data_IF_768327940655
#
_entry.id   IF_768327940655
#
_cell.length_a   1.000
_cell.length_b   1.000
_cell.length_c   1.000
_cell.angle_alpha   90.00
_cell.angle_beta   90.00
_cell.angle_gamma   90.00
#
_symmetry.space_group_name_H-M   'P 1'
#
loop_
_entity.id
_entity.type
_entity.pdbx_description
1 polymer ?
#
# COMPACT_ATOMS: atom_id res chain seq x y z
N UNK A 1 -8.87 11.02 -0.94
CA UNK A 1 -8.92 9.59 -2.00
C UNK A 1 -7.24 9.15 -2.12
N UNK A 2 -7.33 7.86 -2.54
CA UNK A 2 -5.60 6.90 -2.42
C UNK A 2 -5.86 6.70 -4.29
N UNK A 3 -4.30 7.12 -4.41
CA UNK A 3 -3.95 6.67 -5.62
C UNK A 3 -3.48 5.19 -5.64
N UNK A 4 -3.69 4.51 -6.65
CA UNK A 4 -3.09 3.43 -6.72
C UNK A 4 -2.69 3.47 -8.11
N UNK A 5 -0.96 3.66 -7.87
CA UNK A 5 0.12 4.11 -8.79
C UNK A 5 1.14 2.72 -9.37
N UNK A 6 0.12 2.24 -10.75
CA UNK A 6 1.18 1.27 -10.72
C UNK A 6 2.38 1.84 -11.99
N UNK A 7 3.61 1.47 -11.79
CA UNK A 7 4.88 1.46 -12.60
C UNK A 7 5.43 0.17 -13.44
N UNK A 8 6.41 0.50 -13.74
CA UNK A 8 7.54 -0.42 -14.48
C UNK A 8 8.60 0.15 -13.27
N UNK A 9 9.62 -1.01 -12.99
CA UNK A 9 10.95 -0.78 -12.18
C UNK A 9 11.58 -2.25 -12.80
N UNK A 10 12.78 -2.34 -12.54
CA UNK A 10 13.83 -2.76 -12.96
C UNK A 10 13.28 -4.60 -12.67
N UNK A 11 12.60 -4.97 -11.73
CA UNK A 11 11.90 -6.39 -11.56
C UNK A 11 10.03 -6.93 -12.46
N UNK A 12 9.92 -5.60 -13.16
CA UNK A 12 8.92 -5.51 -14.19
C UNK A 12 7.71 -4.77 -13.34
N UNK A 13 6.36 -4.87 -13.26
CA UNK A 13 5.62 -3.93 -13.35
C UNK A 13 5.36 -4.03 -11.18
N UNK A 14 5.11 -2.74 -11.15
CA UNK A 14 5.00 -2.60 -9.65
C UNK A 14 4.15 -1.67 -8.88
N UNK A 15 3.61 -1.12 -7.78
CA UNK A 15 3.00 -0.49 -7.59
C UNK A 15 3.38 0.22 -6.17
N UNK A 16 3.13 1.66 -5.86
CA UNK A 16 3.75 2.73 -5.19
C UNK A 16 2.28 2.45 -3.86
N UNK A 17 3.29 2.59 -2.85
CA UNK A 17 3.01 2.51 -1.25
C UNK A 17 4.04 3.16 -0.35
N UNK A 18 3.07 3.43 1.00
CA UNK A 18 3.93 4.21 2.22
C UNK A 18 3.75 3.48 3.08
N UNK A 19 4.54 3.35 3.72
CA UNK A 19 5.05 3.25 5.37
C UNK A 19 4.23 3.79 6.24
N UNK A 20 3.35 4.35 7.19
CA UNK A 20 2.64 5.64 8.04
C UNK A 20 3.97 5.54 9.24
N UNK A 21 4.47 6.86 9.00
CA UNK A 21 5.32 7.31 10.85
C UNK A 21 4.43 6.07 11.87
N UNK A 22 5.49 5.53 12.70
CA UNK A 22 5.25 5.02 13.95
C UNK A 22 4.94 5.57 14.52
N UNK A 23 4.81 7.17 14.96
CA UNK A 23 4.68 7.96 15.91
C UNK A 23 2.86 8.87 15.89
N UNK A 24 2.13 8.17 14.65
CA UNK A 24 1.07 8.48 14.71
C UNK A 24 -0.31 7.92 15.96
N UNK A 25 -0.85 8.78 16.05
CA UNK A 25 -2.46 8.47 17.20
C UNK A 25 -2.91 6.79 16.26
N UNK A 26 -3.05 7.15 15.16
CA UNK A 26 -4.45 6.67 14.01
C UNK A 26 -2.91 5.75 12.69
N UNK A 27 -2.99 4.07 12.58
CA UNK A 27 -2.57 3.40 11.43
C UNK A 27 -1.17 3.72 11.61
N UNK A 28 -0.53 3.94 12.91
CA UNK A 28 1.06 3.36 12.94
C UNK A 28 1.61 2.11 12.41
N UNK A 29 2.89 2.86 11.50
CA UNK A 29 3.04 1.71 10.76
C UNK A 29 2.54 0.70 9.96
N UNK A 30 1.21 1.32 9.24
CA UNK A 30 0.24 0.40 8.83
C UNK A 30 1.06 0.78 7.47
N UNK A 31 0.52 -0.22 6.56
CA UNK A 31 0.98 -0.09 4.74
C UNK A 31 -0.05 0.35 4.22
N UNK A 32 -0.15 1.77 3.64
CA UNK A 32 -0.94 2.12 2.24
C UNK A 32 -1.00 2.57 1.01
N UNK A 33 -1.84 2.51 0.77
CA UNK A 33 -1.52 3.21 -0.96
C UNK A 33 -1.45 5.63 -0.44
N UNK A 34 -0.94 5.95 -1.23
CA UNK A 34 -0.47 7.00 -0.90
C UNK A 34 -2.00 7.92 -1.16
N UNK A 35 -2.22 9.35 -0.14
CA UNK A 35 -3.51 9.61 -0.17
C UNK A 35 -3.79 10.28 1.05
N UNK A 36 -5.35 10.86 0.68
CA UNK A 36 -5.55 11.78 2.30
C UNK A 36 -7.02 12.20 2.39
N UNK A 37 -7.27 13.11 2.85
CA UNK A 37 -8.26 13.90 2.31
C UNK A 37 -8.65 14.66 1.31
N UNK A 38 -10.17 15.13 0.62
CA UNK A 38 -10.38 15.63 0.01
C UNK A 38 -10.51 17.59 0.58
N UNK A 39 -9.59 18.14 -0.06
CA UNK A 39 -9.12 20.01 -0.14
C UNK A 39 -10.43 20.77 -0.89
N UNK A 40 -10.46 21.58 -0.02
CA UNK A 40 -11.44 22.59 -0.63
C UNK A 40 -10.70 23.07 -2.06
N UNK A 41 -9.87 23.15 -2.31
CA UNK A 41 -8.96 23.35 -4.03
C UNK A 41 -8.73 22.20 -5.15
N UNK A 42 -9.19 20.73 -4.64
CA UNK A 42 -9.44 19.67 -5.23
C UNK A 42 -10.63 19.92 -6.18
N UNK A 43 -10.19 19.58 -7.19
CA UNK A 43 -11.41 19.60 -8.72
C UNK A 43 -11.94 18.61 -8.51
N UNK A 44 -11.51 17.21 -8.08
CA UNK A 44 -12.04 15.80 -8.18
C UNK A 44 -11.42 14.90 -7.20
N UNK A 45 -11.81 13.59 -6.93
CA UNK A 45 -11.21 12.60 -6.34
C UNK A 45 -9.52 12.44 -7.29
N UNK A 46 -9.50 12.72 -8.71
CA UNK A 46 -8.27 12.47 -8.85
C UNK A 46 -7.12 13.75 -8.75
N UNK A 47 -7.96 14.62 -8.40
CA UNK A 47 -6.90 15.75 -8.07
C UNK A 47 -6.35 15.46 -6.35
N UNK A 48 -7.57 14.97 -5.58
CA UNK A 48 -7.16 14.31 -4.28
C UNK A 48 -5.86 13.72 -4.40
N UNK A 49 -6.08 12.26 -5.25
CA UNK A 49 -5.20 11.44 -5.14
C UNK A 49 -3.64 11.92 -5.79
N UNK A 50 -3.83 12.41 -6.59
CA UNK A 50 -2.36 13.16 -7.04
C UNK A 50 -1.82 13.97 -6.33
N UNK A 51 -2.17 15.19 -5.79
CA UNK A 51 -1.77 15.89 -4.26
C UNK A 51 -1.23 15.16 -3.39
N UNK A 52 -1.92 14.59 -2.87
CA UNK A 52 -1.54 13.50 -1.46
C UNK A 52 -0.45 12.74 -1.96
N UNK A 53 -0.63 12.29 -3.10
CA UNK A 53 0.72 11.44 -3.48
C UNK A 53 2.08 12.07 -3.67
N UNK A 54 1.37 13.18 -4.23
CA UNK A 54 3.17 14.03 -4.40
C UNK A 54 3.43 14.70 -3.03
N UNK A 55 2.62 15.20 -2.55
CA UNK A 55 2.79 15.57 -1.08
C UNK A 55 3.67 14.28 0.12
N UNK A 56 3.15 13.27 0.03
CA UNK A 56 3.40 11.82 0.91
C UNK A 56 4.87 11.54 0.32
N UNK A 57 4.89 11.42 -0.83
CA UNK A 57 5.77 10.80 -1.63
C UNK A 57 7.02 11.57 -2.72
N UNK A 58 6.68 12.37 -2.77
CA UNK A 58 7.44 13.27 -4.04
C UNK A 58 6.95 12.94 -5.45
N UNK A 59 6.04 11.87 -5.65
CA UNK A 59 5.71 11.86 -7.14
C UNK A 59 5.53 13.14 -7.86
N UNK A 60 5.92 13.34 -9.19
CA UNK A 60 5.38 14.09 -10.05
C UNK A 60 4.14 14.10 -10.89
N UNK A 61 3.39 14.45 -10.27
CA UNK A 61 1.74 14.35 -10.98
C UNK A 61 1.62 14.52 -12.56
N UNK A 62 2.57 15.41 -13.07
CA UNK A 62 2.15 15.28 -14.43
C UNK A 62 3.16 13.51 -15.26
N UNK A 63 3.85 13.13 -14.79
CA UNK A 63 3.99 11.56 -15.01
C UNK A 63 3.21 10.36 -14.28
N UNK A 64 2.31 10.54 -13.88
CA UNK A 64 1.07 9.88 -13.35
C UNK A 64 -0.01 10.18 -14.23
N UNK A 65 -0.52 8.93 -15.15
CA UNK A 65 -1.77 9.18 -15.68
C UNK A 65 -2.57 8.21 -15.34
N UNK A 66 -3.97 9.25 -14.49
CA UNK A 66 -5.05 8.26 -14.01
C UNK A 66 -5.85 7.61 -15.23
N UNK A 67 -6.37 6.24 -15.02
CA UNK A 67 -6.56 5.25 -15.99
C UNK A 67 -8.31 5.23 -15.59
N UNK A 68 -8.54 4.89 -14.37
CA UNK A 68 -9.68 4.98 -14.00
C UNK A 68 -10.25 5.80 -12.23
N UNK A 69 -11.32 5.72 -12.09
CA UNK A 69 -11.47 5.89 -10.73
C UNK A 69 -12.91 5.25 -10.31
N UNK A 70 -12.07 4.18 -9.34
CA UNK A 70 -12.96 3.14 -8.45
C UNK A 70 -14.04 3.45 -7.88
N UNK A 71 -15.16 2.82 -7.74
CA UNK A 71 -16.34 2.72 -6.94
C UNK A 71 -15.91 3.06 -5.36
N UNK A 72 -16.81 4.10 -4.86
CA UNK A 72 -16.18 4.26 -3.07
C UNK A 72 -16.13 3.48 -2.28
N UNK A 73 -15.08 3.24 -1.92
CA UNK A 73 -15.00 2.01 -0.44
C UNK A 73 -15.41 2.43 0.82
N UNK A 74 -16.40 1.81 1.55
CA UNK A 74 -16.57 2.01 2.99
C UNK A 74 -15.99 1.26 3.73
N UNK A 75 -15.20 2.35 4.98
CA UNK A 75 -14.40 1.66 5.85
C UNK A 75 -14.78 1.80 7.54
N UNK A 76 -15.37 0.52 7.61
CA UNK A 76 -16.23 0.63 8.95
C UNK A 76 -15.21 1.33 10.08
N UNK A 77 -14.32 0.63 10.37
CA UNK A 77 -13.20 0.98 11.71
C UNK A 77 -13.33 2.54 11.61
N UNK A 78 -12.89 3.10 10.73
CA UNK A 78 -12.66 4.91 10.64
C UNK A 78 -13.96 5.19 9.89
N UNK A 79 -14.55 4.86 9.84
CA UNK A 79 -15.95 5.47 9.15
C UNK A 79 -15.99 6.49 7.75
N UNK A 80 -14.87 6.43 7.40
CA UNK A 80 -14.36 6.82 5.93
C UNK A 80 -14.96 6.32 4.69
N UNK A 81 -15.19 7.11 3.79
CA UNK A 81 -15.18 6.90 2.83
C UNK A 81 -14.54 7.20 1.57
N UNK A 82 -13.96 5.88 1.00
CA UNK A 82 -12.28 6.14 0.11
C UNK A 82 -12.65 5.47 -1.27
N UNK A 83 -12.27 6.88 -2.00
CA UNK A 83 -12.22 6.51 -3.25
C UNK A 83 -11.03 6.11 -4.24
N UNK A 84 -10.72 5.21 -4.83
CA UNK A 84 -9.33 4.25 -5.32
C UNK A 84 -9.39 5.32 -6.66
N UNK A 85 -8.06 6.08 -7.07
CA UNK A 85 -7.46 6.56 -8.11
C UNK A 85 -6.56 5.20 -8.84
N UNK A 86 -7.09 4.80 -10.05
CA UNK A 86 -5.76 4.05 -10.72
C UNK A 86 -5.26 4.63 -11.48
N UNK A 87 -4.13 4.77 -11.19
CA UNK A 87 -3.01 5.29 -12.32
C UNK A 87 -1.86 4.43 -12.63
N UNK A 88 -1.20 5.02 -14.02
CA UNK A 88 0.03 4.32 -14.59
C UNK A 88 0.68 6.07 -14.48
N UNK A 89 2.56 5.19 -14.06
CA UNK A 89 3.09 6.40 -13.71
C UNK A 89 4.03 5.72 -15.14
N UNK A 90 4.17 6.79 -16.32
CA UNK A 90 5.36 6.72 -17.53
C UNK A 90 6.68 7.17 -17.45
N UNK A 91 6.72 7.94 -16.53
CA UNK A 91 7.95 8.33 -16.36
C UNK A 91 8.26 8.69 -14.66
N UNK A 92 8.85 7.02 -13.97
CA UNK A 92 8.89 7.12 -12.77
C UNK A 92 10.40 8.01 -12.12
N UNK A 93 10.51 8.50 -10.88
CA UNK A 93 11.39 9.54 -11.06
C UNK A 93 11.45 9.01 -9.71
N UNK A 94 12.86 9.02 -8.92
CA UNK A 94 13.04 9.00 -7.70
C UNK A 94 12.00 9.34 -6.07
N UNK A 95 11.82 7.99 -5.21
CA UNK A 95 10.79 9.05 -4.27
C UNK A 95 11.39 8.81 -2.78
N UNK A 96 11.18 9.76 -1.95
CA UNK A 96 11.48 9.77 -0.83
C UNK A 96 9.78 10.29 -0.25
N UNK A 97 9.89 9.88 1.13
CA UNK A 97 9.07 10.78 2.43
C UNK A 97 9.29 12.01 2.14
N UNK A 98 7.71 12.70 1.95
CA UNK A 98 7.96 14.05 1.75
C UNK A 98 7.97 14.83 3.06
N UNK A 99 7.43 13.85 4.25
CA UNK A 99 7.30 14.24 5.54
C UNK A 99 7.60 12.79 6.59
N UNK A 100 8.57 12.62 7.13
CA UNK A 100 8.88 11.56 7.65
C UNK A 100 8.23 11.15 9.13
N UNK A 101 7.31 13.00 9.62
CA UNK A 101 7.04 12.47 10.84
C UNK A 101 5.38 11.98 10.55
N UNK A 102 5.19 12.01 8.75
CA UNK A 102 3.84 11.03 8.89
C UNK A 102 3.94 10.15 7.64
N UNK A 103 5.00 9.78 7.41
CA UNK A 103 5.05 8.82 6.25
C UNK A 103 6.79 8.18 6.60
N UNK A 104 7.01 6.76 6.69
CA UNK A 104 8.23 6.71 7.40
C UNK A 104 8.89 5.70 6.40
N UNK A 105 8.46 5.34 5.11
CA UNK A 105 9.03 5.08 4.46
C UNK A 105 8.14 4.85 2.98
N UNK A 106 8.70 4.99 1.60
CA UNK A 106 8.04 5.16 0.19
C UNK A 106 8.42 3.99 -0.16
N UNK A 107 7.66 2.87 -0.77
CA UNK A 107 8.18 1.21 -1.19
C UNK A 107 7.23 1.43 -2.90
N UNK A 108 8.49 1.14 -3.51
CA UNK A 108 7.48 0.31 -4.46
C UNK A 108 7.79 -1.45 -4.49
N UNK A 109 6.45 -2.04 -4.59
CA UNK A 109 6.20 -3.55 -4.18
C UNK A 109 6.18 -4.56 -5.84
N UNK A 110 6.93 -4.85 -6.42
CA UNK A 110 6.80 -5.48 -7.69
C UNK A 110 5.54 -6.15 -7.67
N UNK A 111 4.53 -6.53 -8.63
CA UNK A 111 3.40 -7.25 -8.69
C UNK A 111 3.72 -8.52 -8.34
N UNK A 112 5.00 -9.28 -9.31
CA UNK A 112 5.51 -10.36 -9.01
C UNK A 112 5.72 -11.01 -7.42
N UNK A 113 6.36 -10.03 -6.56
CA UNK A 113 6.07 -10.20 -5.07
C UNK A 113 4.97 -10.54 -4.66
N UNK A 114 3.91 -9.17 -4.91
CA UNK A 114 2.25 -9.53 -4.20
C UNK A 114 1.90 -10.59 -4.53
N UNK A 115 2.07 -11.42 -5.79
CA UNK A 115 1.70 -12.68 -6.78
C UNK A 115 2.21 -13.51 -6.07
N UNK A 116 2.61 -13.49 -5.58
CA UNK A 116 3.73 -14.73 -4.61
C UNK A 116 2.93 -15.24 -3.48
N UNK A 117 2.17 -16.66 -3.81
CA UNK A 117 1.91 -17.57 -2.71
C UNK A 117 2.41 -17.71 -1.95
N UNK A 118 3.78 -17.23 -1.70
CA UNK A 118 4.27 -17.72 -0.18
C UNK A 118 4.84 -16.00 0.93
N UNK A 119 4.14 -15.14 -0.38
CA UNK A 119 4.12 -13.88 0.29
C UNK A 119 2.45 -13.13 0.64
N UNK A 120 1.35 -14.38 0.41
CA UNK A 120 -0.03 -14.20 0.96
C UNK A 120 -0.48 -14.98 2.04
N UNK A 121 -1.74 -14.30 2.77
CA UNK A 121 -2.17 -15.19 3.69
C UNK A 121 -2.90 -14.51 4.17
N UNK A 122 -4.54 -14.75 5.17
CA UNK A 122 -5.58 -14.15 5.34
C UNK A 122 -4.72 -13.93 7.06
N UNK A 123 -5.60 -12.60 7.47
CA UNK A 123 -4.80 -11.76 8.61
C UNK A 123 -6.20 -11.95 9.77
N UNK A 124 -6.47 -12.25 10.39
CA UNK A 124 -7.04 -12.09 11.27
C UNK A 124 -6.77 -10.78 12.44
N UNK A 125 -7.78 -9.78 12.98
CA UNK A 125 -7.53 -8.69 13.52
C UNK A 125 -8.57 -8.81 14.86
N UNK A 126 -8.26 -9.03 16.13
CA UNK A 126 -9.22 -8.78 17.33
C UNK A 126 -10.26 -7.88 17.18
N UNK A 127 -10.68 -7.22 16.05
CA UNK A 127 -11.88 -6.86 15.89
C UNK A 127 -12.89 -7.16 15.00
N UNK A 128 -12.38 -8.67 14.88
CA UNK A 128 -13.09 -9.50 14.12
C UNK A 128 -13.02 -9.02 12.82
N UNK A 129 -11.88 -8.68 11.85
CA UNK A 129 -11.57 -8.88 10.62
C UNK A 129 -10.85 -9.43 9.94
N UNK A 130 -11.50 -10.12 9.16
CA UNK A 130 -11.03 -11.66 8.39
C UNK A 130 -10.61 -11.03 6.91
N UNK A 131 -9.30 -10.97 6.46
CA UNK A 131 -9.13 -11.13 5.01
C UNK A 131 -7.74 -10.98 4.31
N UNK A 132 -7.49 -11.02 3.08
CA UNK A 132 -6.07 -11.13 3.06
C UNK A 132 -5.30 -10.16 3.55
N UNK A 133 -4.25 -10.30 3.08
CA UNK A 133 -2.68 -9.71 3.61
C UNK A 133 -1.68 -10.46 3.02
N UNK A 134 -0.40 -9.68 2.50
CA UNK A 134 0.92 -9.47 2.08
C UNK A 134 1.45 -9.83 3.07
N UNK A 135 2.88 -10.17 2.83
CA UNK A 135 4.43 -9.87 3.93
C UNK A 135 5.08 -9.54 2.50
N UNK A 136 5.61 -8.14 2.38
CA UNK A 136 6.05 -7.76 1.42
C UNK A 136 7.00 -6.48 1.96
N UNK A 137 8.28 -6.95 1.18
CA UNK A 137 9.32 -5.53 1.95
C UNK A 137 9.46 -5.61 3.69
N UNK A 138 9.44 -6.70 4.07
CA UNK A 138 9.52 -7.13 4.97
C UNK A 138 8.36 -5.65 6.18
N UNK A 139 6.89 -6.08 5.46
CA UNK A 139 5.99 -5.32 6.22
C UNK A 139 4.68 -6.17 5.37
N UNK A 140 3.68 -6.00 6.88
CA UNK A 140 2.40 -6.80 6.44
C UNK A 140 1.43 -5.52 5.74
N UNK A 141 0.66 -5.94 4.67
CA UNK A 141 -0.10 -5.46 4.02
C UNK A 141 -0.86 -5.88 4.19
N UNK A 142 -2.13 -5.03 4.55
CA UNK A 142 -3.90 -5.49 5.53
C UNK A 142 -5.10 -4.47 5.00
N UNK A 143 -6.05 -5.36 5.68
CA UNK A 143 -6.80 -4.07 5.75
C UNK A 143 -7.63 -3.58 4.69
N UNK A 144 -7.80 -2.38 4.25
CA UNK A 144 -8.38 -2.05 2.86
C UNK A 144 -7.11 -2.02 1.89
N UNK A 145 -5.93 -1.44 2.42
CA UNK A 145 -5.11 -2.20 1.37
C UNK A 145 -5.22 -3.58 0.86
N UNK A 146 -5.18 -4.33 1.88
CA UNK A 146 -4.92 -5.79 1.10
C UNK A 146 -6.01 -6.32 0.42
N UNK A 147 -7.14 -5.98 1.05
CA UNK A 147 -8.38 -6.11 0.05
C UNK A 147 -8.22 -5.41 -1.68
N UNK A 148 -7.89 -4.10 -1.04
CA UNK A 148 -8.10 -3.86 -2.44
C UNK A 148 -6.96 -4.45 -3.96
N UNK A 149 -5.61 -4.60 -3.17
CA UNK A 149 -4.83 -5.14 -3.68
C UNK A 149 -4.96 -6.59 -4.01
N UNK A 150 -5.69 -7.40 -3.33
CA UNK A 150 -5.68 -8.78 -3.94
C UNK A 150 -6.57 -8.21 -5.24
N UNK A 151 -8.20 -7.53 -4.71
CA UNK A 151 -8.82 -7.51 -6.14
C UNK A 151 -8.40 -7.09 -7.42
N UNK A 152 -7.45 -6.08 -7.33
CA UNK A 152 -6.89 -5.88 -8.48
C UNK A 152 -5.65 -6.56 -9.17
N UNK A 153 -5.29 -7.78 -8.03
CA UNK A 153 -4.21 -9.04 -8.88
C UNK A 153 -4.97 -9.41 -9.38
N UNK A 154 -6.31 -10.35 -8.83
CA UNK A 154 -6.81 -10.89 -9.35
C UNK A 154 -7.47 -10.46 -10.71
N UNK A 155 -8.21 -9.24 -10.85
CA UNK A 155 -8.58 -8.34 -12.23
C UNK A 155 -7.79 -7.90 -12.88
N UNK A 156 -6.91 -7.74 -12.64
CA UNK A 156 -5.67 -7.84 -13.79
C UNK A 156 -4.91 -9.26 -14.46
N UNK A 157 -5.35 -10.57 -13.44
CA UNK A 157 -5.14 -11.42 -13.88
C UNK A 157 -3.27 -11.42 -13.42
N UNK A 158 -2.95 -11.22 -12.52
CA UNK A 158 -1.50 -11.11 -12.26
C UNK A 158 -1.68 -12.62 -10.91
N UNK A 159 -2.75 -12.55 -10.30
CA UNK A 159 -3.03 -13.28 -9.33
C UNK A 159 -2.59 -15.19 -9.23
N UNK A 160 -1.42 -15.32 -8.82
CA UNK A 160 -0.95 -17.02 -8.88
C UNK A 160 -2.15 -17.74 -7.52
N UNK A 161 -2.04 -18.82 -7.75
CA UNK A 161 -3.10 -20.07 -6.86
C UNK A 161 -1.96 -19.49 -5.44
N UNK A 162 -2.90 -19.32 -4.20
CA UNK A 162 -2.47 -18.81 -2.98
C UNK A 162 -3.03 -19.82 -1.88
N UNK A 163 -2.82 -20.33 -0.53
CA UNK A 163 -3.64 -20.70 0.49
C UNK A 163 -4.31 -19.73 1.20
N UNK A 164 -5.80 -19.64 0.92
CA UNK A 164 -6.58 -18.90 1.76
C UNK A 164 -6.85 -19.59 3.05
N UNK A 165 -6.84 -20.74 3.56
CA UNK A 165 -6.75 -21.05 4.96
C UNK A 165 -5.33 -20.93 5.45
N UNK A 166 -4.50 -20.57 5.37
CA UNK A 166 -3.24 -19.78 5.86
C UNK A 166 -3.64 -18.57 6.53
N UNK A 167 -4.33 -19.21 8.33
CA UNK A 167 -4.56 -17.63 9.05
C UNK A 167 -3.46 -17.40 10.11
N UNK A 168 -3.04 -15.79 9.67
CA UNK A 168 -2.19 -16.00 10.99
C UNK A 168 -3.04 -14.61 11.31
N UNK A 169 -2.08 -14.37 13.03
CA UNK A 169 -2.84 -13.48 13.57
C UNK A 169 -2.06 -11.78 13.31
N UNK A 170 -2.46 -10.89 13.53
CA UNK A 170 -2.35 -9.39 12.82
C UNK A 170 -0.97 -9.27 13.64
N UNK A 171 -0.80 -9.53 15.32
CA UNK A 171 -0.36 -8.73 16.18
C UNK A 171 1.39 -9.75 16.25
N UNK A 172 0.98 -11.21 16.40
CA UNK A 172 2.13 -11.82 15.31
C UNK A 172 3.19 -11.85 14.34
N UNK A 173 2.21 -11.49 12.92
CA UNK A 173 2.13 -11.41 11.59
C UNK A 173 2.99 -10.00 11.72
N UNK A 174 3.04 -8.96 12.18
CA UNK A 174 3.32 -7.79 12.49
C UNK A 174 4.72 -8.22 12.72
N UNK A 175 4.73 -8.36 13.98
CA UNK A 175 5.97 -8.57 15.06
C UNK A 175 7.29 -9.26 13.97
N UNK A 176 6.48 -10.46 13.73
CA UNK A 176 7.86 -11.10 12.82
C UNK A 176 8.15 -10.49 11.68
N UNK A 177 7.28 -9.97 10.76
CA UNK A 177 7.63 -9.02 9.44
C UNK A 177 8.88 -7.89 10.23
N UNK A 178 8.77 -7.36 11.22
CA UNK A 178 9.52 -5.96 12.01
C UNK A 178 10.85 -7.28 12.51
N UNK A 179 10.69 -7.67 12.64
CA UNK A 179 11.72 -8.78 13.69
C UNK A 179 12.76 -9.39 12.27
N UNK A 180 12.48 -9.42 11.07
CA UNK A 180 13.18 -9.68 9.63
C UNK A 180 13.70 -8.39 9.40
N UNK A 181 13.06 -6.97 9.51
CA UNK A 181 14.28 -5.74 9.02
C UNK A 181 15.05 -5.71 9.74
N UNK A 182 15.03 -5.81 11.11
CA UNK A 182 16.05 -5.70 12.49
C UNK A 182 17.21 -6.72 11.98
N UNK A 183 16.71 -8.14 11.14
CA UNK A 183 17.91 -8.83 11.54
C UNK A 183 18.94 -8.46 9.95
N UNK A 184 18.02 -8.20 8.80
CA UNK A 184 18.48 -7.72 7.22
C UNK A 184 19.41 -6.15 8.00
N UNK A 185 18.76 -5.77 8.76
CA UNK A 185 19.98 -4.23 8.74
C UNK A 185 21.59 -4.78 9.34
N UNK A 186 21.61 -5.75 10.63
CA UNK A 186 22.86 -5.84 11.02
C UNK A 186 23.99 -6.85 10.02
N UNK A 187 23.96 -7.31 8.64
CA UNK A 187 24.60 -8.05 7.88
C UNK A 187 25.21 -7.47 7.31
N UNK A 188 24.28 -6.14 6.53
CA UNK A 188 25.10 -5.14 5.94
C UNK A 188 26.19 -3.94 6.32
N UNK A 189 26.34 -3.75 7.38
CA UNK A 189 27.34 -3.18 8.51
C UNK A 189 28.36 -4.33 8.72
N UNK A 190 29.24 -4.66 8.23
CA UNK A 190 30.58 -5.28 8.32
C UNK A 190 31.51 -5.25 6.56
#
# INVERSE_FOLDING_TARGET
AVLVLFGHGARGPDVLLIERASGLRHHAGQVAFPGGSTDPGDADHVATALREAAEETGVDPSGARPIAVLPQLFVPPTGFRVTPVLAHWFEPVAVAPGDPGETAAVIRVPLSELADPANRFQVHHPSGYLGPAFEVASLVVWGFTGGLLSALLNLGGWERPWDAEIVRDLDAAWSMARGRSGAGRQEVAR
#
